data_IF_906274774086
#
_entry.id   IF_906274774086
#
_cell.length_a   1.000
_cell.length_b   1.000
_cell.length_c   1.000
_cell.angle_alpha   90.00
_cell.angle_beta   90.00
_cell.angle_gamma   90.00
#
_symmetry.space_group_name_H-M   'P 1'
#
loop_
_entity.id
_entity.type
_entity.pdbx_description
1 polymer ?
#
# COMPACT_ATOMS: atom_id res chain seq x y z
N UNK A 1 -6.60 4.13 -9.02
CA UNK A 1 -5.33 3.36 -10.09
C UNK A 1 -5.78 2.00 -9.77
N UNK A 2 -5.77 1.70 -10.27
CA UNK A 2 -5.85 0.18 -10.34
C UNK A 2 -4.49 -0.77 -10.64
N UNK A 3 -3.99 -1.08 -8.93
CA UNK A 3 -2.79 -2.09 -8.89
C UNK A 3 -2.83 -3.24 -8.64
N UNK A 4 -4.23 -4.07 -9.05
CA UNK A 4 -4.34 -5.78 -9.56
C UNK A 4 -3.94 -6.09 -10.66
N UNK A 5 -3.77 -4.98 -11.70
CA UNK A 5 -3.47 -5.72 -13.19
C UNK A 5 -1.50 -5.84 -12.93
N UNK A 6 -0.81 -5.74 -11.88
CA UNK A 6 0.22 -5.47 -12.21
C UNK A 6 1.00 -6.12 -10.98
N UNK A 7 2.87 -5.45 -11.05
CA UNK A 7 3.67 -5.35 -10.18
C UNK A 7 4.44 -4.09 -9.83
N UNK A 8 4.25 -4.29 -8.40
CA UNK A 8 4.77 -2.52 -7.96
C UNK A 8 5.43 -2.68 -6.66
N UNK A 9 6.57 -1.83 -6.65
CA UNK A 9 7.19 -1.99 -5.25
C UNK A 9 6.67 -1.05 -4.52
N UNK A 10 7.13 -1.21 -3.33
CA UNK A 10 6.35 -0.41 -2.13
C UNK A 10 7.49 0.50 -0.98
N UNK A 11 7.70 1.72 -1.44
CA UNK A 11 8.38 2.10 -0.95
C UNK A 11 7.91 2.71 0.54
N UNK A 12 9.10 2.94 1.67
CA UNK A 12 8.79 3.44 2.83
C UNK A 12 9.14 5.23 2.58
N UNK A 13 8.93 6.53 3.35
CA UNK A 13 9.11 7.42 3.24
C UNK A 13 11.36 7.86 3.30
N UNK A 14 11.88 6.85 3.85
CA UNK A 14 13.17 6.89 4.14
C UNK A 14 14.02 6.29 2.85
N UNK A 15 12.86 5.68 2.10
CA UNK A 15 13.56 5.30 0.39
C UNK A 15 13.89 3.25 0.63
N UNK A 16 13.49 3.19 1.45
CA UNK A 16 13.41 1.52 1.73
C UNK A 16 12.33 0.96 0.82
N UNK A 17 12.50 -0.29 0.45
CA UNK A 17 11.45 -1.02 0.02
C UNK A 17 10.61 -2.18 0.82
N UNK A 18 9.43 -1.87 1.82
CA UNK A 18 9.25 -2.26 2.43
C UNK A 18 7.99 -3.04 1.97
N UNK A 19 7.47 -3.42 0.61
CA UNK A 19 6.72 -4.57 0.54
C UNK A 19 6.43 -4.40 -0.75
N UNK A 20 5.56 -5.06 -1.48
CA UNK A 20 5.28 -5.27 -3.19
C UNK A 20 3.79 -5.25 -2.96
N UNK A 21 3.37 -5.25 -4.35
CA UNK A 21 1.77 -5.61 -4.97
C UNK A 21 2.34 -6.41 -6.09
N UNK A 22 1.40 -7.38 -6.05
CA UNK A 22 1.67 -8.75 -7.35
C UNK A 22 0.00 -9.25 -7.96
N UNK A 23 -0.46 -8.10 -8.60
CA UNK A 23 -1.52 -8.85 -9.21
C UNK A 23 -3.10 -8.58 -8.24
N UNK A 24 -3.03 -7.99 -7.73
CA UNK A 24 -3.95 -7.61 -6.32
C UNK A 24 -3.98 -6.76 -5.41
N UNK A 25 -5.02 -6.60 -4.51
CA UNK A 25 -5.29 -5.32 -3.91
C UNK A 25 -4.60 -5.45 -2.15
N UNK A 26 -3.27 -6.07 -2.34
CA UNK A 26 -2.54 -6.40 -0.97
C UNK A 26 -0.61 -5.84 -1.11
N UNK A 27 -0.65 -4.94 -0.06
CA UNK A 27 0.42 -4.92 0.10
C UNK A 27 1.29 -5.95 0.89
N UNK A 28 2.60 -7.15 0.74
CA UNK A 28 2.96 -7.67 1.06
C UNK A 28 4.64 -7.67 1.20
N UNK A 29 4.97 -8.36 2.48
CA UNK A 29 6.14 -8.68 2.59
C UNK A 29 6.40 -10.26 2.60
N UNK A 30 6.71 -11.24 1.63
CA UNK A 30 6.65 -12.64 1.32
C UNK A 30 5.68 -12.94 1.63
N UNK A 31 5.04 -13.77 2.44
CA UNK A 31 4.13 -14.05 2.44
C UNK A 31 3.24 -13.02 4.02
N UNK A 32 3.62 -12.36 4.14
CA UNK A 32 3.25 -11.11 5.46
C UNK A 32 2.32 -10.09 4.64
N UNK A 33 1.09 -9.82 4.69
CA UNK A 33 0.22 -9.13 4.35
C UNK A 33 0.29 -7.86 4.98
N UNK A 34 0.37 -6.59 4.55
CA UNK A 34 0.73 -5.54 5.64
C UNK A 34 -0.23 -4.74 5.43
N UNK A 35 -0.36 -4.38 4.19
CA UNK A 35 -1.75 -2.89 3.55
C UNK A 35 -2.93 -3.90 2.89
N UNK A 36 -4.13 -3.31 2.74
CA UNK A 36 -4.84 -3.77 1.59
C UNK A 36 -5.51 -2.16 0.94
N UNK A 37 -5.19 -2.35 -0.16
CA UNK A 37 -5.72 -1.06 -0.74
C UNK A 37 -7.31 -1.93 -1.30
N UNK A 38 -8.04 -0.36 -1.11
CA UNK A 38 -9.40 -0.35 -1.24
C UNK A 38 -10.14 0.77 -2.41
N UNK A 39 -9.82 0.78 -3.85
CA UNK A 39 -9.67 1.98 -4.33
C UNK A 39 -8.78 3.09 -4.13
N UNK A 40 -8.86 4.43 -3.26
CA UNK A 40 -8.32 4.91 -2.77
C UNK A 40 -8.13 4.99 -1.40
N UNK A 41 -8.72 4.02 -0.24
CA UNK A 41 -8.39 3.86 0.48
C UNK A 41 -7.76 3.12 1.00
N UNK A 42 -6.60 3.27 2.25
CA UNK A 42 -5.53 1.95 2.54
C UNK A 42 -6.19 1.48 4.06
N UNK A 43 -5.99 0.18 4.17
CA UNK A 43 -6.23 -0.70 5.15
C UNK A 43 -5.31 -1.30 5.79
N UNK A 44 -4.78 -1.73 7.21
CA UNK A 44 -4.48 -2.89 8.02
C UNK A 44 -4.86 -3.81 7.34
N UNK A 45 -4.37 -4.85 6.88
CA UNK A 45 -4.26 -6.19 6.51
C UNK A 45 -4.99 -7.09 7.54
N UNK A 46 -5.96 -8.04 7.05
CA UNK A 46 -6.56 -9.38 8.00
C UNK A 46 -7.45 -8.62 8.67
N UNK A 47 -8.19 -9.84 9.22
CA UNK A 47 -9.65 -9.91 9.55
C UNK A 47 -10.28 -9.20 10.55
N UNK A 48 -9.48 -7.82 10.98
CA UNK A 48 -9.67 -6.26 11.38
C UNK A 48 -9.18 -5.25 11.18
N UNK A 49 -9.36 -5.32 9.59
CA UNK A 49 -8.94 -4.36 9.20
C UNK A 49 -9.25 -3.08 9.32
N UNK A 50 -8.26 -2.24 9.53
CA UNK A 50 -8.68 -0.82 10.13
C UNK A 50 -8.43 0.68 9.01
N UNK A 51 -9.35 1.20 8.76
CA UNK A 51 -8.46 2.57 8.07
C UNK A 51 -7.45 2.68 8.50
N UNK A 52 -6.27 2.99 7.95
CA UNK A 52 -4.50 3.82 8.21
C UNK A 52 -4.61 4.86 7.10
N UNK A 53 -5.38 5.04 6.00
CA UNK A 53 -5.05 6.75 5.04
C UNK A 53 -5.85 6.01 4.26
N UNK A 54 -5.37 7.19 3.01
CA UNK A 54 -5.58 7.38 1.42
C UNK A 54 -4.61 7.48 0.81
N UNK A 55 -4.62 7.24 -0.42
CA UNK A 55 -4.04 7.08 -1.23
C UNK A 55 -4.42 8.57 -2.04
N UNK A 56 -3.08 9.62 -2.65
CA UNK A 56 -3.48 10.28 -3.64
C UNK A 56 -1.92 10.01 -4.91
N UNK A 57 -3.17 9.73 -5.82
CA UNK A 57 -1.88 9.53 -6.95
C UNK A 57 -1.34 7.70 -6.76
N UNK A 58 -0.28 8.12 -6.22
CA UNK A 58 1.03 6.45 -6.24
C UNK A 58 1.37 6.86 -4.39
N UNK A 59 1.25 7.71 -3.18
CA UNK A 59 1.38 8.02 -2.62
C UNK A 59 0.13 7.82 -1.39
N UNK A 60 0.42 6.96 -0.32
CA UNK A 60 -0.71 6.89 0.65
C UNK A 60 -0.09 7.80 1.88
N UNK A 61 -1.25 8.41 2.31
CA UNK A 61 -1.14 9.37 3.66
C UNK A 61 -1.75 8.80 4.69
N UNK A 62 -1.27 8.88 5.82
CA UNK A 62 -2.28 8.53 7.27
C UNK A 62 -3.29 9.61 7.53
N UNK A 63 -3.88 9.04 8.63
CA UNK A 63 -5.14 10.09 8.83
C UNK A 63 -4.96 11.28 9.54
N UNK A 64 -3.18 11.44 9.71
CA UNK A 64 -2.83 12.94 9.95
C UNK A 64 -2.01 13.53 9.30
N UNK A 65 -2.19 13.35 7.63
CA UNK A 65 -1.30 13.61 6.16
C UNK A 65 0.35 12.85 6.04
N UNK A 66 0.99 12.66 7.16
CA UNK A 66 2.04 11.71 7.01
C UNK A 66 2.37 10.65 5.83
N UNK A 67 3.41 10.81 4.98
CA UNK A 67 3.11 9.32 4.32
C UNK A 67 3.54 8.32 4.69
N UNK A 68 2.97 7.40 4.28
CA UNK A 68 3.19 5.54 4.95
C UNK A 68 4.08 4.86 4.20
N UNK A 69 3.78 5.48 2.83
CA UNK A 69 4.24 4.82 1.49
C UNK A 69 4.26 5.35 0.29
N UNK A 70 5.27 5.25 -0.78
CA UNK A 70 4.91 5.52 -2.03
C UNK A 70 4.65 4.11 -2.78
N UNK A 71 4.00 3.81 -4.21
CA UNK A 71 3.79 2.90 -5.25
C UNK A 71 4.64 3.21 -6.23
N UNK A 72 5.63 2.35 -6.75
CA UNK A 72 6.48 2.44 -7.87
C UNK A 72 6.51 1.39 -8.75
N UNK A 73 6.32 1.97 -10.17
CA UNK A 73 6.40 0.27 -11.49
C UNK A 73 7.85 -0.52 -10.82
N UNK A 74 7.57 -1.51 -11.05
CA UNK A 74 8.90 -2.44 -10.77
C UNK A 74 9.49 -2.49 -11.93
#
# INVERSE_FOLDING_TARGET
MDFTIGRYLVIAPNGSQVGMIDGDEYIRDGLNLIYRIDGDEVYTAGSNAQLSGYLTDRTAHDLSGNILFTIEDE
#
